data_IF_887174187547
#
_entry.id   IF_887174187547
#
_cell.length_a   1.000
_cell.length_b   1.000
_cell.length_c   1.000
_cell.angle_alpha   90.00
_cell.angle_beta   90.00
_cell.angle_gamma   90.00
#
_symmetry.space_group_name_H-M   'P 1'
#
loop_
_entity.id
_entity.type
_entity.pdbx_description
1 polymer ?
#
# COMPACT_ATOMS: atom_id res chain seq x y z
N UNK A 1 -17.19 5.67 -4.68
CA UNK A 1 -16.83 5.02 -3.03
C UNK A 1 -15.87 5.05 -2.68
N UNK A 2 -14.92 5.09 -1.79
CA UNK A 2 -13.39 4.92 -1.32
C UNK A 2 -13.38 2.89 -0.84
N UNK A 3 -13.11 2.50 -1.78
CA UNK A 3 -12.90 0.99 -1.74
C UNK A 3 -11.96 0.63 -0.39
N UNK A 4 -12.31 0.21 0.47
CA UNK A 4 -11.65 -0.32 1.83
C UNK A 4 -10.86 -1.30 1.46
N UNK A 5 -9.47 -1.09 1.93
CA UNK A 5 -8.53 -2.07 2.10
C UNK A 5 -8.56 -3.22 3.03
N UNK A 6 -8.42 -2.31 4.09
CA UNK A 6 -8.18 -3.35 5.86
C UNK A 6 -8.88 -2.34 6.65
N UNK A 7 -9.27 -2.68 7.42
CA UNK A 7 -9.14 -1.83 9.11
C UNK A 7 -8.07 -2.42 10.10
N UNK A 8 -7.44 -1.86 10.80
CA UNK A 8 -6.20 -2.42 11.66
C UNK A 8 -6.29 -1.56 13.05
N UNK A 9 -6.16 -2.17 14.56
CA UNK A 9 -5.74 -0.67 15.13
C UNK A 9 -5.01 -0.08 15.38
N UNK A 10 -4.42 -0.15 14.55
CA UNK A 10 -2.87 1.06 14.62
C UNK A 10 -3.07 2.23 13.51
N UNK A 11 -4.43 1.98 12.39
CA UNK A 11 -4.01 2.88 11.19
C UNK A 11 -5.62 3.58 11.50
N UNK A 12 -6.00 2.69 11.74
CA UNK A 12 -8.16 2.67 11.82
C UNK A 12 -8.39 1.86 10.50
N UNK A 13 -9.20 2.78 9.47
CA UNK A 13 -9.47 2.58 7.88
C UNK A 13 -8.58 2.83 6.91
N UNK A 14 -8.17 1.89 6.54
CA UNK A 14 -7.12 2.03 5.10
C UNK A 14 -8.05 1.63 3.80
N UNK A 15 -8.03 3.17 2.93
CA UNK A 15 -8.54 2.96 1.47
C UNK A 15 -7.69 2.82 0.54
N UNK A 16 -8.08 2.14 -0.40
CA UNK A 16 -7.26 2.06 -1.63
C UNK A 16 -7.03 3.59 -2.20
N UNK A 17 -5.56 3.66 -2.76
CA UNK A 17 -5.34 4.87 -3.42
C UNK A 17 -4.97 4.78 -5.00
N UNK A 18 -4.35 3.63 -4.77
CA UNK A 18 -3.82 3.58 -6.38
C UNK A 18 -3.09 1.74 -6.43
N UNK A 19 -3.14 1.31 -7.30
CA UNK A 19 -2.55 -0.03 -7.38
C UNK A 19 -1.51 0.26 -8.75
N UNK A 20 -0.56 -0.43 -8.23
CA UNK A 20 0.40 -1.10 -9.38
C UNK A 20 0.56 -2.20 -10.15
N UNK A 21 0.48 -3.14 -8.87
CA UNK A 21 0.90 -4.47 -9.52
C UNK A 21 -0.47 -5.49 -9.40
N UNK A 22 -1.14 -5.95 -10.13
CA UNK A 22 -2.23 -6.90 -10.13
C UNK A 22 -2.34 -8.49 -10.29
N UNK A 23 -1.94 -9.12 -9.97
CA UNK A 23 -1.75 -10.95 -9.50
C UNK A 23 -2.09 -11.64 -9.17
N UNK A 24 -3.06 -11.83 -9.35
CA UNK A 24 -4.27 -12.53 -8.34
C UNK A 24 -4.66 -12.06 -7.36
N UNK A 25 -5.34 -10.39 -7.49
CA UNK A 25 -5.47 -9.89 -6.62
C UNK A 25 -4.23 -8.71 -6.65
N UNK A 26 -4.46 -7.21 -5.82
CA UNK A 26 -3.42 -6.82 -5.28
C UNK A 26 -2.44 -7.30 -4.78
N UNK A 27 -1.12 -6.70 -5.72
CA UNK A 27 0.09 -7.07 -4.66
C UNK A 27 1.09 -5.74 -4.36
N UNK A 28 1.11 -4.92 -5.31
CA UNK A 28 1.71 -3.78 -4.89
C UNK A 28 0.79 -2.63 -5.14
N UNK A 29 0.32 -1.88 -3.63
CA UNK A 29 -0.25 -0.69 -3.85
C UNK A 29 -0.26 0.73 -2.57
N UNK A 30 -0.75 1.60 -3.25
CA UNK A 30 -0.81 2.53 -2.00
C UNK A 30 -2.53 2.56 -1.30
N UNK A 31 -2.50 3.13 -0.17
CA UNK A 31 -3.62 3.48 0.60
C UNK A 31 -3.60 4.92 1.54
N UNK A 32 -4.62 4.91 1.51
CA UNK A 32 -4.51 6.57 2.62
C UNK A 32 -5.19 5.74 3.82
N UNK A 33 -5.21 6.51 5.05
CA UNK A 33 -5.57 6.70 5.97
C UNK A 33 -7.03 7.35 6.33
N UNK A 34 -7.88 7.34 6.88
CA UNK A 34 -8.88 8.46 7.39
C UNK A 34 -8.55 9.79 7.55
N UNK A 35 -7.19 10.22 7.67
CA UNK A 35 -6.10 11.53 8.34
C UNK A 35 -5.42 11.78 7.07
N UNK A 36 -5.93 10.81 6.36
CA UNK A 36 -5.23 11.66 4.67
C UNK A 36 -3.62 11.12 4.63
N UNK A 37 -3.04 10.01 5.55
CA UNK A 37 -1.46 10.23 6.06
C UNK A 37 -1.73 8.47 4.48
N UNK A 38 -0.71 8.83 4.03
CA UNK A 38 -0.56 7.31 2.70
C UNK A 38 0.63 6.72 2.70
N UNK A 39 0.08 5.37 3.06
CA UNK A 39 0.87 3.91 3.14
C UNK A 39 1.30 3.83 1.86
N UNK A 40 2.43 2.38 1.59
CA UNK A 40 2.06 1.15 0.19
C UNK A 40 1.98 0.22 1.49
N UNK A 41 1.33 -0.71 0.10
CA UNK A 41 1.01 -1.64 0.77
C UNK A 41 1.58 -2.91 -0.33
N UNK A 42 2.46 -3.93 0.16
CA UNK A 42 3.48 -4.94 -0.42
C UNK A 42 2.77 -6.07 0.24
N UNK A 43 2.55 -7.15 -0.83
CA UNK A 43 2.48 -8.08 -0.55
C UNK A 43 2.94 -9.24 -0.32
N UNK A 44 3.48 -10.05 1.15
CA UNK A 44 4.84 -10.95 1.44
C UNK A 44 4.54 -12.33 1.45
N UNK A 45 3.14 -12.71 1.32
CA UNK A 45 3.31 -14.20 1.80
C UNK A 45 1.62 -14.47 1.70
N UNK A 46 1.76 -15.55 1.30
CA UNK A 46 0.12 -16.25 1.83
C UNK A 46 0.56 -17.72 2.18
N UNK A 47 -0.47 -18.09 3.03
CA UNK A 47 -0.77 -19.86 3.02
C UNK A 47 -2.42 -20.05 3.24
N UNK A 48 -2.40 -21.22 3.78
CA UNK A 48 -3.87 -22.14 3.20
C UNK A 48 -5.20 -21.18 4.02
N UNK A 49 -5.21 -20.37 5.18
CA UNK A 49 -5.63 -19.39 5.91
C UNK A 49 -5.80 -18.10 5.21
N UNK A 50 -4.32 -17.38 5.05
CA UNK A 50 -4.52 -16.04 4.97
C UNK A 50 -3.45 -15.54 4.29
N UNK A 51 -3.52 -14.41 4.04
CA UNK A 51 -2.82 -13.36 3.11
C UNK A 51 -2.42 -11.91 4.20
N UNK A 52 -1.02 -12.37 3.48
CA UNK A 52 -0.05 -11.01 4.41
C UNK A 52 0.55 -10.04 3.56
N UNK A 53 0.41 -8.97 4.16
CA UNK A 53 0.75 -7.89 3.49
C UNK A 53 1.48 -7.17 5.04
N UNK A 54 2.78 -6.17 4.41
CA UNK A 54 3.14 -5.33 5.09
C UNK A 54 2.97 -3.89 4.65
N UNK A 55 2.59 -2.86 5.68
CA UNK A 55 2.02 -1.50 5.75
C UNK A 55 3.34 -0.84 5.75
N UNK A 56 3.26 0.33 4.94
CA UNK A 56 4.69 1.60 4.97
C UNK A 56 4.20 2.66 5.35
N UNK A 57 4.82 3.33 5.83
CA UNK A 57 4.37 4.73 5.83
C UNK A 57 5.37 5.21 5.01
N UNK A 58 4.66 6.31 3.84
CA UNK A 58 5.15 6.96 2.48
C UNK A 58 4.72 8.01 2.88
N UNK A 59 6.14 9.29 2.70
CA UNK A 59 5.71 10.79 2.16
C UNK A 59 4.55 10.64 0.65
N UNK A 60 4.07 11.31 0.45
CA UNK A 60 3.54 12.44 -0.54
C UNK A 60 4.50 12.37 -1.46
N UNK A 61 5.59 13.19 -1.13
CA UNK A 61 7.03 13.71 -2.09
C UNK A 61 7.48 11.90 -3.13
N UNK A 62 7.64 11.28 -2.09
CA UNK A 62 8.01 10.03 -2.28
C UNK A 62 7.30 9.34 -3.06
N UNK A 63 6.11 8.83 -3.03
CA UNK A 63 5.18 8.57 -3.68
C UNK A 63 4.65 8.77 -5.14
N UNK A 64 4.97 10.12 -5.10
CA UNK A 64 4.68 10.46 -6.54
C UNK A 64 6.29 10.40 -7.24
N UNK A 65 7.34 10.30 -6.83
CA UNK A 65 8.40 10.09 -7.47
C UNK A 65 8.21 8.33 -7.94
N UNK A 66 8.03 7.80 -7.12
CA UNK A 66 7.73 5.90 -7.70
C UNK A 66 6.45 6.14 -8.54
N UNK A 67 5.45 6.43 -8.30
CA UNK A 67 4.20 6.52 -9.44
C UNK A 67 4.72 7.41 -10.96
N UNK A 68 5.73 8.41 -10.81
CA UNK A 68 6.75 8.54 -11.67
C UNK A 68 7.48 7.86 -12.62
N UNK A 69 8.05 6.98 -11.80
CA UNK A 69 9.21 5.51 -12.32
C UNK A 69 10.04 6.16 -12.21
N UNK A 70 10.80 7.71 -11.65
CA UNK A 70 11.70 8.24 -11.26
C UNK A 70 12.40 7.49 -10.30
N UNK A 71 12.00 6.51 -9.34
CA UNK A 71 12.71 5.71 -8.10
C UNK A 71 11.54 4.62 -8.18
N UNK A 72 13.11 3.43 -8.37
CA UNK A 72 12.15 1.92 -8.00
C UNK A 72 11.45 1.59 -6.41
N UNK A 73 10.43 1.02 -6.31
CA UNK A 73 10.04 0.99 -5.14
C UNK A 73 10.58 0.12 -3.97
N UNK A 74 12.11 -0.47 -4.52
CA UNK A 74 12.73 -1.15 -3.56
C UNK A 74 13.54 -0.37 -3.11
N UNK A 75 14.25 0.77 -3.67
CA UNK A 75 14.81 1.86 -3.48
C UNK A 75 14.18 2.78 -2.47
N UNK A 76 12.82 3.03 -2.32
CA UNK A 76 11.85 3.49 -0.79
C UNK A 76 12.15 2.85 0.06
N UNK A 77 12.43 1.70 0.34
CA UNK A 77 12.16 0.83 1.38
C UNK A 77 13.56 0.86 2.06
N UNK A 78 14.85 1.22 1.44
CA UNK A 78 15.72 1.09 1.98
C UNK A 78 16.16 2.75 2.72
#
# INVERSE_FOLDING_TARGET
MKNIFTITNVHGYLYYNAIYDYFDGPKLFSVIDARGKLHIVYWIDEDDDKLSWVVIPISKYRLAKVEKKEVDIFSILN
#
